data_IF_957278590892
#
_entry.id   IF_957278590892
#
_cell.length_a   1.000
_cell.length_b   1.000
_cell.length_c   1.000
_cell.angle_alpha   90.00
_cell.angle_beta   90.00
_cell.angle_gamma   90.00
#
_symmetry.space_group_name_H-M   'P 1'
#
loop_
_entity.id
_entity.type
_entity.pdbx_description
1 polymer ?
#
# COMPACT_ATOMS: atom_id res chain seq x y z
N UNK A 1 -26.19 2.99 -34.89
CA UNK A 1 -25.31 3.10 -33.65
C UNK A 1 -24.15 3.66 -33.61
N UNK A 2 -23.96 4.49 -32.96
CA UNK A 2 -22.15 5.46 -33.06
C UNK A 2 -21.27 4.62 -32.59
N UNK A 3 -20.19 4.09 -32.32
CA UNK A 3 -19.47 3.81 -31.55
C UNK A 3 -18.61 4.79 -30.94
N UNK A 4 -18.45 5.02 -29.63
CA UNK A 4 -17.64 6.10 -28.71
C UNK A 4 -15.92 5.40 -29.67
N UNK A 5 -15.24 6.09 -30.27
CA UNK A 5 -14.00 6.00 -30.11
C UNK A 5 -13.23 6.23 -29.42
N UNK A 6 -12.75 5.21 -28.17
CA UNK A 6 -12.43 5.38 -27.23
C UNK A 6 -10.77 5.63 -27.86
N UNK A 7 -10.64 6.85 -27.56
CA UNK A 7 -9.02 7.29 -27.59
C UNK A 7 -8.11 6.84 -26.65
N UNK A 8 -7.91 5.91 -26.78
CA UNK A 8 -7.20 5.50 -25.65
C UNK A 8 -5.38 6.51 -25.75
N UNK A 9 -5.44 7.28 -24.72
CA UNK A 9 -4.29 7.74 -24.84
C UNK A 9 -3.05 7.42 -24.07
N UNK A 10 -2.40 6.12 -25.00
CA UNK A 10 -1.25 5.41 -24.21
C UNK A 10 -0.55 6.97 -24.26
N UNK A 11 -0.28 7.81 -23.25
CA UNK A 11 0.97 8.65 -23.17
C UNK A 11 2.27 7.71 -22.90
N UNK A 12 2.62 7.51 -24.17
CA UNK A 12 4.20 7.12 -24.17
C UNK A 12 5.54 8.29 -24.21
N UNK A 13 5.43 8.52 -23.15
CA UNK A 13 6.38 9.61 -23.07
C UNK A 13 7.63 8.85 -23.65
N UNK A 14 8.00 8.55 -25.11
CA UNK A 14 9.22 8.52 -25.29
C UNK A 14 10.24 9.57 -25.27
N UNK A 15 10.15 9.59 -24.07
CA UNK A 15 11.67 10.57 -23.63
C UNK A 15 13.00 10.04 -24.67
N UNK A 16 13.34 11.46 -25.36
CA UNK A 16 14.29 10.86 -26.11
C UNK A 16 15.50 10.88 -25.58
N UNK A 17 15.90 9.70 -25.42
CA UNK A 17 17.53 9.30 -24.56
C UNK A 17 18.87 9.95 -25.85
N UNK A 18 18.67 11.63 -25.48
CA UNK A 18 19.83 12.20 -25.31
C UNK A 18 20.67 11.61 -24.53
N UNK A 19 21.81 10.99 -25.31
CA UNK A 19 22.84 9.94 -24.23
C UNK A 19 24.00 11.57 -23.54
N UNK A 20 23.20 12.09 -22.74
CA UNK A 20 24.24 12.91 -21.94
C UNK A 20 24.93 11.98 -20.84
N UNK A 21 26.39 11.94 -20.76
CA UNK A 21 27.03 10.87 -19.95
C UNK A 21 27.08 11.37 -18.62
N UNK A 22 25.99 11.66 -17.68
CA UNK A 22 25.90 12.24 -16.52
C UNK A 22 24.59 11.95 -16.01
N UNK A 23 23.84 11.82 -16.45
CA UNK A 23 22.26 12.04 -16.45
C UNK A 23 21.61 11.14 -15.48
N UNK A 24 22.07 10.15 -15.07
CA UNK A 24 21.53 8.81 -14.09
C UNK A 24 22.65 8.25 -13.45
N UNK A 25 22.06 8.02 -11.78
CA UNK A 25 23.12 7.69 -11.18
C UNK A 25 22.29 6.27 -10.06
N UNK A 26 22.86 5.19 -9.77
CA UNK A 26 22.10 4.22 -9.94
C UNK A 26 23.10 3.38 -8.33
N UNK A 27 21.64 3.39 -7.73
CA UNK A 27 22.03 2.66 -6.46
C UNK A 27 21.31 1.41 -6.12
N UNK A 28 22.09 0.20 -6.42
CA UNK A 28 21.58 -1.40 -6.08
C UNK A 28 21.02 -1.40 -4.35
N UNK A 29 20.33 -1.84 -3.69
CA UNK A 29 20.37 -2.25 -2.34
C UNK A 29 19.57 -3.39 -1.65
N UNK A 30 19.82 -4.31 -1.34
CA UNK A 30 18.91 -5.27 -0.42
C UNK A 30 19.14 -5.54 0.65
N UNK A 31 18.70 -7.12 1.06
CA UNK A 31 18.83 -7.08 2.63
C UNK A 31 18.19 -8.85 2.43
N UNK A 32 19.11 -9.92 2.88
CA UNK A 32 18.40 -11.55 3.00
C UNK A 32 18.11 -11.08 4.62
N UNK A 33 17.02 -11.52 4.88
CA UNK A 33 16.25 -11.62 6.16
C UNK A 33 15.53 -12.89 6.05
N UNK A 34 15.94 -13.75 7.40
CA UNK A 34 15.41 -14.47 7.77
C UNK A 34 14.77 -14.20 9.51
N UNK A 35 13.58 -15.26 9.21
CA UNK A 35 12.44 -15.39 10.57
C UNK A 35 12.39 -16.89 11.26
N UNK A 36 13.12 -16.67 12.11
CA UNK A 36 12.86 -18.50 12.64
C UNK A 36 11.90 -17.39 13.87
N UNK A 37 10.80 -18.24 14.34
CA UNK A 37 10.32 -18.50 15.03
C UNK A 37 9.60 -19.70 15.86
N UNK A 38 8.57 -20.04 16.99
CA UNK A 38 8.69 -20.83 18.19
C UNK A 38 7.30 -20.43 18.91
N UNK A 39 6.32 -20.34 18.35
CA UNK A 39 5.18 -20.46 19.67
C UNK A 39 4.57 -21.71 20.26
N UNK A 40 4.46 -21.17 21.10
CA UNK A 40 4.04 -22.27 22.32
C UNK A 40 2.27 -22.87 22.38
N UNK A 41 1.64 -21.70 21.36
CA UNK A 41 0.49 -21.95 21.94
C UNK A 41 -0.20 -21.25 20.09
N UNK A 42 -1.26 -21.60 19.69
CA UNK A 42 -1.87 -21.14 18.17
C UNK A 42 -2.21 -20.01 18.46
N UNK A 43 -1.65 -19.18 17.52
CA UNK A 43 -1.93 -17.81 17.36
C UNK A 43 -3.36 -17.38 16.52
N UNK A 44 -3.46 -16.60 16.62
CA UNK A 44 -4.22 -15.81 15.50
C UNK A 44 -3.70 -15.01 14.45
N UNK A 45 -3.61 -15.50 13.53
CA UNK A 45 -2.46 -15.52 11.73
C UNK A 45 -3.51 -14.22 11.12
N UNK A 46 -2.71 -13.41 9.81
CA UNK A 46 -3.33 -13.17 9.16
C UNK A 46 -2.68 -13.22 7.82
N UNK A 47 -3.02 -13.10 6.55
CA UNK A 47 -1.71 -12.80 5.50
C UNK A 47 -1.05 -13.96 5.83
N UNK A 48 -0.87 -14.98 5.66
CA UNK A 48 -0.56 -16.26 5.83
C UNK A 48 1.07 -16.12 6.39
N UNK A 49 0.65 -15.90 7.89
CA UNK A 49 1.47 -15.73 9.23
C UNK A 49 2.45 -14.49 8.78
N UNK A 50 1.97 -13.60 7.66
CA UNK A 50 2.52 -12.45 8.10
C UNK A 50 2.63 -11.34 9.02
N UNK A 51 1.16 -11.48 9.66
CA UNK A 51 0.82 -11.04 10.98
C UNK A 51 0.23 -12.13 12.40
N UNK A 52 0.94 -11.85 13.45
CA UNK A 52 0.69 -12.77 14.48
C UNK A 52 -0.18 -11.94 15.56
N UNK A 53 -1.17 -11.90 15.82
CA UNK A 53 -2.17 -10.81 16.38
C UNK A 53 -2.21 -11.08 17.69
N UNK A 54 -2.83 -12.52 18.01
CA UNK A 54 -2.66 -12.61 19.55
C UNK A 54 -2.93 -13.86 19.64
N UNK A 55 -2.63 -14.84 20.86
CA UNK A 55 -3.22 -16.12 20.72
C UNK A 55 -4.47 -16.83 21.08
N UNK A 56 -4.84 -17.79 20.39
CA UNK A 56 -6.21 -18.47 20.53
C UNK A 56 -6.56 -18.74 21.38
N UNK A 57 -8.47 -18.30 22.13
CA UNK A 57 -8.27 -19.07 23.28
C UNK A 57 -8.60 -20.39 22.98
N UNK A 58 -9.06 -21.13 24.39
CA UNK A 58 -9.14 -22.19 25.00
C UNK A 58 -10.27 -22.43 23.65
N UNK A 59 -9.99 -24.17 23.11
CA UNK A 59 -11.11 -24.60 22.49
C UNK A 59 -10.77 -26.27 22.56
N UNK A 60 -11.88 -26.78 23.05
CA UNK A 60 -11.40 -28.30 23.70
C UNK A 60 -12.13 -28.79 23.05
N UNK A 61 -11.31 -30.74 22.81
CA UNK A 61 -12.20 -31.40 22.10
C UNK A 61 -12.88 -32.35 23.37
N UNK A 62 -13.99 -33.64 22.30
CA UNK A 62 -14.53 -34.43 23.48
C UNK A 62 -13.77 -34.77 24.60
N UNK A 63 -12.41 -35.10 24.70
CA UNK A 63 -11.81 -35.72 25.69
C UNK A 63 -11.21 -34.27 27.21
N UNK A 64 -11.66 -33.23 26.70
CA UNK A 64 -11.39 -32.01 27.20
C UNK A 64 -9.68 -31.48 26.66
N UNK A 65 -9.18 -32.04 25.79
CA UNK A 65 -8.34 -31.16 25.70
C UNK A 65 -8.22 -30.21 24.87
N UNK A 66 -7.29 -29.19 25.17
CA UNK A 66 -7.32 -27.70 24.38
C UNK A 66 -6.78 -28.07 22.91
N UNK A 67 -7.00 -27.72 21.92
CA UNK A 67 -7.01 -27.83 20.92
C UNK A 67 -5.85 -26.82 20.17
N UNK A 68 -5.79 -25.81 21.07
CA UNK A 68 -5.15 -24.58 20.61
C UNK A 68 -3.80 -24.36 21.22
N UNK A 69 -3.64 -25.55 21.95
CA UNK A 69 -2.36 -25.63 23.11
C UNK A 69 -1.61 -26.58 22.36
N UNK A 70 -1.07 -26.36 21.21
CA UNK A 70 0.29 -27.13 20.63
C UNK A 70 1.05 -25.62 20.14
N UNK A 71 2.10 -26.42 20.38
CA UNK A 71 3.54 -25.58 20.00
C UNK A 71 3.42 -25.51 18.13
N UNK A 72 3.56 -24.45 17.54
CA UNK A 72 4.43 -24.48 16.24
C UNK A 72 5.50 -23.82 15.73
N UNK A 73 6.08 -23.79 14.93
CA UNK A 73 7.18 -22.39 14.80
C UNK A 73 7.66 -23.17 13.17
N UNK A 74 8.33 -21.99 12.51
CA UNK A 74 9.19 -22.16 10.81
C UNK A 74 9.69 -21.19 10.96
N UNK A 75 10.35 -21.14 9.88
CA UNK A 75 11.46 -20.79 8.97
C UNK A 75 11.66 -19.58 7.87
N UNK A 76 11.27 -18.99 8.00
CA UNK A 76 10.70 -18.15 6.58
C UNK A 76 12.15 -17.21 6.05
N UNK A 77 12.63 -16.90 4.83
CA UNK A 77 13.43 -16.22 4.26
C UNK A 77 12.31 -14.86 2.94
N UNK A 78 11.27 -15.18 3.12
CA UNK A 78 10.31 -14.44 2.51
C UNK A 78 10.32 -12.43 2.63
N UNK A 79 10.54 -12.13 3.62
CA UNK A 79 10.89 -10.65 3.96
C UNK A 79 12.42 -10.50 3.20
N UNK A 80 13.14 -11.13 2.72
CA UNK A 80 14.63 -10.58 1.83
C UNK A 80 13.94 -9.55 0.83
N UNK A 81 14.34 -8.48 0.62
CA UNK A 81 14.25 -7.51 -0.16
C UNK A 81 15.54 -6.85 -1.26
N UNK A 82 15.42 -6.86 -2.65
CA UNK A 82 15.87 -6.05 -3.83
C UNK A 82 15.11 -4.53 -3.62
N UNK A 83 16.07 -3.84 -4.28
CA UNK A 83 15.44 -2.37 -4.47
C UNK A 83 16.85 -1.65 -5.28
N UNK A 84 15.92 -1.18 -6.37
CA UNK A 84 17.31 0.05 -6.91
C UNK A 84 16.30 1.65 -6.55
N UNK A 85 17.20 2.73 -6.32
CA UNK A 85 16.76 3.51 -6.32
C UNK A 85 17.35 4.43 -7.97
N UNK A 86 17.39 5.08 -8.44
CA UNK A 86 18.03 6.02 -9.27
C UNK A 86 17.52 7.66 -9.33
N UNK A 87 18.71 8.70 -9.40
CA UNK A 87 18.71 9.48 -9.73
C UNK A 87 18.53 9.97 -11.14
N UNK A 88 17.62 10.70 -11.53
CA UNK A 88 17.71 11.09 -13.30
C UNK A 88 17.97 12.75 -13.59
N UNK A 89 18.37 12.59 -14.65
CA UNK A 89 18.39 14.49 -15.17
C UNK A 89 17.20 15.21 -14.87
N UNK A 90 17.47 16.55 -14.55
CA UNK A 90 16.09 17.90 -14.12
C UNK A 90 15.72 17.89 -14.65
N UNK A 91 14.29 17.60 -14.93
CA UNK A 91 13.49 18.57 -15.96
C UNK A 91 12.80 19.52 -15.18
N UNK A 92 13.00 20.51 -16.42
CA UNK A 92 12.82 22.09 -15.51
C UNK A 92 13.88 22.14 -15.04
N UNK A 93 13.21 22.38 -13.41
CA UNK A 93 13.95 22.92 -12.12
C UNK A 93 13.62 22.14 -11.32
N UNK A 94 12.66 20.98 -11.64
CA UNK A 94 12.73 19.26 -10.62
C UNK A 94 13.96 18.19 -10.65
N UNK A 95 14.34 17.87 -9.59
CA UNK A 95 14.88 17.02 -9.31
C UNK A 95 14.00 15.29 -9.64
N UNK A 96 14.72 14.39 -10.59
CA UNK A 96 13.72 13.46 -10.86
C UNK A 96 14.12 12.26 -10.38
N UNK A 97 14.08 11.40 -9.71
CA UNK A 97 14.17 10.07 -9.28
C UNK A 97 13.14 9.33 -9.50
N UNK A 98 13.52 7.75 -9.14
CA UNK A 98 12.83 6.50 -9.57
C UNK A 98 12.96 5.81 -8.31
N UNK A 99 12.34 4.77 -7.78
CA UNK A 99 12.73 3.98 -6.87
C UNK A 99 11.55 2.38 -6.98
N UNK A 100 12.44 1.44 -6.84
CA UNK A 100 11.76 -0.25 -7.06
C UNK A 100 12.47 -0.67 -6.08
N UNK A 101 11.57 -1.62 -5.05
CA UNK A 101 11.83 -2.33 -4.30
C UNK A 101 10.62 -3.71 -4.18
N UNK A 102 11.30 -4.57 -4.24
CA UNK A 102 10.35 -6.02 -3.78
C UNK A 102 11.11 -6.76 -3.21
N UNK A 103 9.85 -7.69 -2.26
CA UNK A 103 10.33 -8.65 -1.43
C UNK A 103 9.35 -9.85 -2.07
N UNK A 104 9.76 -11.11 -1.25
CA UNK A 104 9.08 -12.13 -1.81
C UNK A 104 7.88 -12.63 -0.75
N UNK A 105 7.52 -11.70 -0.55
CA UNK A 105 5.96 -12.01 0.74
C UNK A 105 5.18 -11.64 0.14
N UNK A 106 4.45 -11.85 -1.29
CA UNK A 106 3.09 -11.55 -1.84
C UNK A 106 2.10 -12.74 -1.04
N UNK A 107 1.08 -12.10 -1.30
CA UNK A 107 -0.09 -13.46 -0.65
C UNK A 107 -0.67 -14.13 -1.93
N UNK A 108 -0.92 -15.21 -1.53
CA UNK A 108 -1.27 -16.55 -2.34
C UNK A 108 -1.06 -18.11 -1.52
N UNK A 109 -1.64 -19.01 -2.67
CA UNK A 109 -0.98 -20.30 -2.23
C UNK A 109 0.43 -21.09 -2.63
N UNK A 110 1.15 -19.87 -3.23
CA UNK A 110 2.58 -20.08 -3.29
C UNK A 110 3.60 -19.79 -2.29
N UNK A 111 4.40 -20.70 -1.99
CA UNK A 111 5.33 -20.20 -1.44
C UNK A 111 6.60 -19.04 -0.96
N UNK A 112 6.52 -18.76 -2.18
CA UNK A 112 7.18 -17.59 -2.61
C UNK A 112 6.68 -16.61 -3.38
N UNK A 113 5.96 -15.48 -3.29
CA UNK A 113 5.50 -14.64 -4.32
C UNK A 113 6.23 -13.46 -4.03
N UNK A 114 6.80 -12.63 -5.35
CA UNK A 114 7.35 -11.79 -5.74
C UNK A 114 6.15 -10.42 -5.81
N UNK A 115 6.15 -9.78 -4.13
CA UNK A 115 5.96 -8.30 -4.42
C UNK A 115 6.27 -7.27 -4.19
N UNK A 116 5.40 -6.25 -5.20
CA UNK A 116 5.77 -4.94 -5.58
C UNK A 116 5.92 -3.82 -4.10
N UNK A 117 6.68 -3.31 -3.27
CA UNK A 117 6.90 -2.70 -2.43
C UNK A 117 6.57 -1.24 -2.48
N UNK A 118 7.53 -0.61 -3.73
CA UNK A 118 7.71 0.61 -3.83
C UNK A 118 7.84 0.49 -5.51
N UNK A 119 7.19 1.17 -6.23
CA UNK A 119 7.61 1.85 -7.56
C UNK A 119 7.25 2.85 -8.02
N UNK A 120 8.08 3.97 -7.66
CA UNK A 120 7.18 5.29 -8.17
C UNK A 120 8.44 6.00 -8.93
N UNK A 121 7.60 7.09 -9.78
CA UNK A 121 8.98 8.25 -9.85
C UNK A 121 8.34 9.59 -9.02
N UNK A 122 9.39 10.19 -8.80
CA UNK A 122 9.38 11.26 -7.65
C UNK A 122 9.85 13.01 -8.64
N UNK A 123 9.38 13.92 -8.64
CA UNK A 123 9.99 15.06 -8.84
C UNK A 123 10.08 16.19 -7.77
N UNK A 124 11.10 16.21 -7.70
CA UNK A 124 11.32 17.70 -6.27
C UNK A 124 11.96 18.74 -6.65
N UNK A 125 11.21 19.91 -6.39
CA UNK A 125 11.39 21.19 -6.82
C UNK A 125 11.89 21.85 -5.41
N UNK A 126 12.12 21.47 -4.17
CA UNK A 126 12.61 21.61 -2.72
C UNK A 126 11.94 21.45 -1.95
N UNK A 127 11.05 22.70 -2.08
CA UNK A 127 9.10 22.97 -1.26
C UNK A 127 8.40 22.16 -1.56
N UNK A 128 8.68 21.74 -2.91
CA UNK A 128 7.19 21.09 -3.61
C UNK A 128 7.57 19.18 -4.19
N UNK A 129 6.96 18.77 -4.20
CA UNK A 129 7.50 17.43 -4.67
C UNK A 129 6.20 16.34 -5.12
N UNK A 130 6.32 15.75 -6.36
CA UNK A 130 5.04 15.26 -7.02
C UNK A 130 6.05 13.54 -7.45
N UNK A 131 4.95 12.79 -6.48
CA UNK A 131 5.15 11.41 -6.61
C UNK A 131 4.16 10.63 -7.37
N UNK A 132 3.93 9.87 -8.32
CA UNK A 132 3.44 9.22 -8.93
C UNK A 132 3.62 7.75 -9.41
N UNK A 133 2.93 6.15 -8.68
CA UNK A 133 3.31 5.32 -8.40
C UNK A 133 2.85 4.50 -7.33
N UNK A 134 3.48 2.88 -7.33
CA UNK A 134 3.09 2.85 -5.76
C UNK A 134 3.90 2.77 -4.68
N UNK A 135 3.50 3.00 -3.37
CA UNK A 135 4.51 3.50 -1.95
C UNK A 135 2.95 3.29 -1.05
N UNK A 136 4.05 3.69 0.34
CA UNK A 136 2.83 3.64 1.43
C UNK A 136 1.29 4.54 1.06
N UNK A 137 0.39 4.43 1.34
CA UNK A 137 -0.60 5.14 1.52
C UNK A 137 -0.24 6.58 3.04
N UNK A 138 -0.76 7.36 2.45
CA UNK A 138 -0.45 8.97 3.37
C UNK A 138 -0.87 8.13 4.74
N UNK A 139 -2.00 8.14 4.74
CA UNK A 139 -2.28 7.46 6.65
C UNK A 139 -1.57 6.19 6.94
N UNK A 140 -0.43 6.29 6.49
CA UNK A 140 0.94 5.38 7.27
C UNK A 140 1.86 6.70 8.02
N UNK A 141 1.96 7.85 7.61
CA UNK A 141 2.69 8.85 8.00
C UNK A 141 3.99 8.49 7.51
N UNK A 142 5.22 9.12 7.47
CA UNK A 142 6.68 9.33 7.20
C UNK A 142 7.47 8.93 8.46
N UNK A 143 7.20 8.73 10.01
CA UNK A 143 7.61 7.90 10.80
C UNK A 143 7.42 6.48 10.57
N UNK A 144 8.55 5.46 11.06
CA UNK A 144 8.04 4.77 10.94
C UNK A 144 8.81 4.01 12.29
N UNK A 145 7.90 3.25 13.08
CA UNK A 145 8.51 3.19 14.52
C UNK A 145 9.97 2.05 14.73
N UNK A 146 10.67 2.02 15.60
CA UNK A 146 11.59 1.18 15.42
C UNK A 146 11.38 0.41 16.23
N UNK A 147 11.23 -1.00 15.79
CA UNK A 147 11.10 -2.12 16.45
C UNK A 147 11.03 -3.46 15.56
N UNK A 148 11.55 -4.61 15.90
CA UNK A 148 12.35 -5.44 15.41
C UNK A 148 11.45 -6.64 14.46
N UNK A 149 10.29 -5.96 14.18
CA UNK A 149 9.32 -6.61 13.64
C UNK A 149 8.27 -5.75 13.25
N UNK A 150 7.63 -4.83 11.99
CA UNK A 150 6.95 -4.18 12.24
C UNK A 150 5.62 -4.31 11.73
N UNK A 151 5.40 -5.93 10.98
CA UNK A 151 3.95 -6.65 10.79
C UNK A 151 3.88 -7.43 12.60
N UNK A 152 4.65 -8.05 13.32
CA UNK A 152 4.07 -8.52 14.48
C UNK A 152 3.63 -7.51 15.45
N UNK A 153 2.06 -7.85 15.65
CA UNK A 153 1.42 -7.33 17.08
C UNK A 153 1.13 -5.57 16.58
N UNK A 154 1.03 -5.13 15.56
CA UNK A 154 0.43 -4.26 15.19
C UNK A 154 -0.84 -3.50 14.29
N UNK A 155 -1.79 -4.01 14.57
CA UNK A 155 -2.75 -4.61 13.81
C UNK A 155 -3.12 -2.98 13.84
N UNK A 156 -3.40 -2.04 14.12
CA UNK A 156 -3.69 -0.42 13.82
C UNK A 156 -2.82 0.18 13.02
N UNK A 157 -1.83 0.06 12.54
CA UNK A 157 -1.51 0.09 11.53
C UNK A 157 -2.15 0.16 9.68
N UNK A 158 -1.94 1.60 8.94
CA UNK A 158 -2.26 1.28 8.07
C UNK A 158 -0.97 0.69 6.53
N UNK A 159 -0.87 -0.49 6.92
CA UNK A 159 0.42 -1.10 6.28
C UNK A 159 0.03 -1.12 4.21
N UNK A 160 -0.60 -0.07 4.00
CA UNK A 160 -1.46 0.13 2.55
C UNK A 160 -0.46 0.37 1.64
N UNK A 161 -0.06 -0.45 0.62
CA UNK A 161 0.86 0.48 -0.50
C UNK A 161 0.33 0.13 -1.55
N UNK A 162 -0.42 1.28 -2.03
CA UNK A 162 -1.48 1.34 -3.41
C UNK A 162 -0.60 2.36 -4.51
N UNK A 163 -0.81 2.09 -6.00
CA UNK A 163 -0.79 3.06 -6.98
C UNK A 163 -1.16 4.02 -5.97
N UNK A 164 -0.80 5.58 -6.25
CA UNK A 164 -1.22 6.82 -6.31
C UNK A 164 -0.38 8.10 -6.88
N UNK A 165 -1.55 9.13 -6.78
CA UNK A 165 -0.62 10.29 -6.89
C UNK A 165 -0.34 11.31 -5.96
N UNK A 166 0.84 11.58 -5.61
CA UNK A 166 0.99 12.14 -4.52
C UNK A 166 1.51 13.94 -4.60
N UNK A 167 1.41 15.31 -4.13
CA UNK A 167 1.75 16.03 -4.53
C UNK A 167 2.07 16.26 -2.72
N UNK A 168 2.80 16.97 -2.54
CA UNK A 168 3.38 17.43 -1.06
C UNK A 168 4.29 19.16 -0.96
N UNK A 169 4.18 19.82 -0.12
CA UNK A 169 4.40 20.77 -0.13
C UNK A 169 4.86 21.14 1.13
N UNK A 170 6.23 21.58 1.37
CA UNK A 170 6.79 21.68 2.50
C UNK A 170 7.76 23.07 3.20
N UNK A 171 6.61 24.43 2.85
CA UNK A 171 7.36 25.58 3.86
C UNK A 171 8.09 25.12 4.99
N UNK A 172 9.25 25.63 5.77
CA UNK A 172 9.79 25.57 6.73
C UNK A 172 9.02 25.05 7.94
N UNK A 173 9.30 23.71 8.18
CA UNK A 173 8.85 22.41 8.99
C UNK A 173 7.33 21.93 9.06
N UNK A 174 6.71 22.76 8.13
CA UNK A 174 5.26 22.17 8.13
C UNK A 174 5.56 21.02 6.72
N UNK A 175 4.54 20.29 6.28
CA UNK A 175 4.21 19.68 5.24
C UNK A 175 2.63 19.68 5.27
N UNK A 176 2.52 19.62 3.83
CA UNK A 176 0.79 19.60 3.41
C UNK A 176 1.14 18.79 2.81
N UNK A 177 0.25 17.25 2.71
CA UNK A 177 -0.04 16.50 1.36
C UNK A 177 -1.39 16.53 1.15
N UNK A 178 -1.20 16.21 -0.67
CA UNK A 178 -2.95 15.74 -0.87
C UNK A 178 -2.38 14.72 -1.53
N UNK A 179 -3.10 13.55 -1.40
CA UNK A 179 -3.15 12.39 -2.80
C UNK A 179 -4.27 11.74 -3.08
N UNK A 180 -3.92 11.21 -4.27
CA UNK A 180 -5.04 10.46 -4.59
C UNK A 180 -4.56 9.21 -5.24
N UNK A 181 -5.50 7.99 -4.47
CA UNK A 181 -4.61 6.37 -3.81
C UNK A 181 -5.99 5.57 -4.80
N UNK A 182 -5.58 4.79 -5.26
CA UNK A 182 -6.27 3.16 -5.96
C UNK A 182 -5.78 1.87 -5.78
N UNK A 183 -6.90 1.86 -4.32
CA UNK A 183 -6.78 0.32 -3.85
C UNK A 183 -6.48 -0.64 -4.26
N UNK A 184 -5.10 -1.31 -3.87
CA UNK A 184 -4.85 -2.80 -4.36
C UNK A 184 -4.03 -3.49 -3.27
N UNK A 185 -3.57 -3.06 -2.32
CA UNK A 185 -3.21 -4.13 -0.47
C UNK A 185 -4.51 -3.91 -0.15
N UNK A 186 -4.83 -4.71 1.05
CA UNK A 186 -5.87 -4.50 1.75
C UNK A 186 -6.84 -3.79 1.15
N UNK A 187 -8.06 -4.50 0.14
CA UNK A 187 -8.84 -4.36 0.19
C UNK A 187 -10.18 -3.94 0.60
N UNK A 188 -11.39 -3.10 0.43
CA UNK A 188 -12.33 -3.20 0.73
C UNK A 188 -12.81 -4.25 0.84
N UNK A 189 -13.71 -4.70 1.95
CA UNK A 189 -15.19 -6.03 1.97
C UNK A 189 -16.32 -5.67 1.23
N UNK A 190 -16.74 -6.50 0.53
CA UNK A 190 -18.33 -6.34 0.08
C UNK A 190 -19.16 -7.23 -0.52
N UNK A 191 -20.11 -7.33 -1.38
CA UNK A 191 -21.07 -8.40 -1.39
C UNK A 191 -20.10 -9.93 -2.22
N UNK A 192 -19.12 -10.01 -2.91
CA UNK A 192 -17.98 -10.39 -3.50
C UNK A 192 -16.60 -10.47 -2.60
N UNK A 193 -16.57 -10.70 -1.29
CA UNK A 193 -15.68 -10.46 -0.53
C UNK A 193 -15.04 -9.04 -0.59
N UNK A 194 -12.99 -9.17 -0.86
CA UNK A 194 -12.42 -8.44 -0.69
C UNK A 194 -12.06 -8.40 -2.29
N UNK A 195 -12.71 -7.08 -2.91
CA UNK A 195 -11.93 -6.83 -4.67
C UNK A 195 -11.80 -5.57 -5.22
N UNK A 196 -10.82 -5.69 -5.92
CA UNK A 196 -10.78 -4.22 -6.31
C UNK A 196 -11.39 -3.40 -6.89
N UNK A 197 -12.50 -4.45 -7.83
CA UNK A 197 -13.93 -3.83 -8.19
C UNK A 197 -14.68 -2.81 -7.71
N UNK A 198 -14.26 -2.92 -7.07
CA UNK A 198 -15.66 -1.84 -5.89
C UNK A 198 -14.46 -0.10 -6.31
N UNK A 199 -13.69 0.01 -6.39
CA UNK A 199 -12.83 0.99 -6.44
C UNK A 199 -12.84 1.31 -8.34
N UNK A 200 -12.64 0.29 -9.25
CA UNK A 200 -12.80 0.62 -10.52
C UNK A 200 -14.41 0.88 -10.55
N UNK A 201 -15.00 0.56 -9.96
CA UNK A 201 -16.94 0.50 -10.49
C UNK A 201 -16.91 1.90 -10.08
N UNK A 202 -16.29 2.65 -9.17
CA UNK A 202 -16.62 3.84 -8.72
C UNK A 202 -16.31 5.03 -9.30
N UNK A 203 -15.10 4.70 -10.54
CA UNK A 203 -14.17 5.86 -11.17
C UNK A 203 -13.57 6.71 -10.45
N UNK A 204 -13.39 6.90 -9.58
CA UNK A 204 -13.41 7.45 -8.13
C UNK A 204 -11.87 7.30 -7.26
N UNK A 205 -10.43 7.74 -7.48
CA UNK A 205 -10.12 7.13 -6.41
C UNK A 205 -10.07 8.04 -4.64
N UNK A 206 -9.25 6.79 -4.03
CA UNK A 206 -9.09 7.63 -2.72
C UNK A 206 -8.80 8.91 -2.56
N UNK A 207 -8.82 9.99 -1.59
CA UNK A 207 -8.84 11.13 -2.08
C UNK A 207 -8.26 11.59 -0.20
N UNK A 208 -6.63 11.95 -0.09
CA UNK A 208 -5.96 12.02 1.36
C UNK A 208 -5.48 13.77 1.43
N UNK A 209 -6.19 14.29 2.31
CA UNK A 209 -5.37 15.42 2.52
C UNK A 209 -5.06 15.51 3.96
N UNK A 210 -3.59 16.18 4.13
CA UNK A 210 -3.13 15.82 5.52
C UNK A 210 -1.96 17.01 5.50
N UNK A 211 -1.83 17.30 6.81
CA UNK A 211 -1.30 18.11 7.19
C UNK A 211 -0.32 17.93 8.36
N UNK A 212 1.01 18.13 8.72
CA UNK A 212 2.47 17.91 9.20
C UNK A 212 2.61 19.12 9.65
N UNK A 213 3.45 19.00 11.38
CA UNK A 213 4.28 20.18 11.67
C UNK A 213 5.35 19.06 12.14
N UNK A 214 6.66 19.50 11.88
CA UNK A 214 8.16 18.75 12.06
C UNK A 214 8.81 19.42 12.91
N UNK A 215 9.61 19.27 13.65
CA UNK A 215 10.16 19.84 14.72
C UNK A 215 11.44 19.06 14.95
N UNK A 216 12.30 19.28 15.78
CA UNK A 216 14.10 18.65 16.16
C UNK A 216 12.98 16.96 17.01
N UNK A 217 13.43 16.09 16.56
CA UNK A 217 12.51 15.07 17.40
C UNK A 217 11.43 14.81 17.74
N UNK A 218 11.02 15.02 16.76
CA UNK A 218 9.19 15.34 16.85
C UNK A 218 8.66 15.22 15.43
N UNK A 219 7.01 15.07 15.70
CA UNK A 219 6.46 15.32 14.34
C UNK A 219 5.14 15.28 14.92
N UNK A 220 4.67 16.10 14.27
CA UNK A 220 2.59 16.05 15.09
C UNK A 220 2.00 16.32 13.90
N UNK A 221 0.65 15.51 12.99
CA UNK A 221 0.01 15.84 12.31
C UNK A 221 -1.51 15.62 12.17
N UNK A 222 -2.04 15.67 11.22
CA UNK A 222 -3.88 15.56 11.13
C UNK A 222 -3.80 14.79 9.49
N UNK A 223 -4.83 14.15 9.69
CA UNK A 223 -5.72 14.13 7.85
C UNK A 223 -6.35 13.27 7.97
N UNK A 224 -7.37 13.68 6.83
CA UNK A 224 -8.25 13.32 6.54
C UNK A 224 -8.27 12.48 5.40
N UNK A 225 -9.05 10.88 4.88
CA UNK A 225 -9.56 10.48 4.23
C UNK A 225 -10.51 10.45 3.81
N UNK A 226 -11.29 10.34 2.48
CA UNK A 226 -12.12 10.22 2.16
C UNK A 226 -11.82 8.93 0.89
N UNK A 227 -12.87 7.49 1.65
CA UNK A 227 -13.02 6.94 0.13
C UNK A 227 -14.51 6.74 -0.27
N UNK A 228 -14.77 6.45 -1.73
CA UNK A 228 -16.15 6.50 -2.47
C UNK A 228 -16.24 5.27 -3.16
N UNK A 229 -16.89 4.11 -2.87
CA UNK A 229 -16.93 2.40 -3.29
C UNK A 229 -18.32 2.52 -4.16
N UNK A 230 -18.13 1.76 -5.27
CA UNK A 230 -19.45 1.22 -6.07
C UNK A 230 -19.38 -0.49 -5.77
N UNK A 231 -19.91 -0.50 -4.72
CA UNK A 231 -19.94 -2.63 -4.57
C UNK A 231 -20.13 -3.00 -5.44
N UNK A 232 -21.40 -2.60 -6.58
CA UNK A 232 -21.77 -3.79 -7.46
C UNK A 232 -22.74 -2.63 -8.08
N UNK A 233 -22.63 -3.01 -9.81
CA UNK A 233 -23.22 -2.45 -10.66
C UNK A 233 -24.65 -3.38 -11.30
N UNK A 234 -25.22 -4.18 -10.54
CA UNK A 234 -26.28 -5.03 -10.73
C UNK A 234 -26.74 -6.09 -9.53
N UNK A 235 -28.21 -6.57 -9.23
CA UNK A 235 -28.60 -7.05 -8.75
C UNK A 235 -29.58 -7.85 -9.16
N UNK A 236 -29.78 -9.20 -8.81
CA UNK A 236 -30.95 -10.37 -9.09
C UNK A 236 -31.94 -9.94 -8.38
N UNK A 237 -33.06 -9.98 -8.39
CA UNK A 237 -34.96 -9.97 -7.44
C UNK A 237 -35.45 -10.85 -8.60
N UNK A 238 -35.89 -12.23 -7.55
CA UNK A 238 -36.79 -12.91 -8.51
C UNK A 238 -36.17 -13.31 -9.69
N UNK A 239 -34.87 -13.57 -9.94
CA UNK A 239 -34.66 -14.01 -11.09
C UNK A 239 -34.31 -13.22 -12.10
N UNK A 240 -34.59 -12.12 -11.93
CA UNK A 240 -34.52 -10.86 -13.02
C UNK A 240 -33.43 -9.81 -12.29
N UNK A 241 -32.77 -9.33 -13.40
CA UNK A 241 -31.65 -8.53 -13.38
C UNK A 241 -31.57 -7.41 -13.03
N UNK A 242 -31.37 -6.02 -12.30
CA UNK A 242 -31.56 -4.76 -12.41
C UNK A 242 -30.01 -4.29 -12.09
N UNK A 243 -29.93 -2.74 -12.80
CA UNK A 243 -28.91 -2.16 -12.18
C UNK A 243 -28.79 -1.35 -11.30
N UNK A 244 -27.95 -1.15 -10.53
CA UNK A 244 -27.67 -0.35 -9.35
C UNK A 244 -26.66 0.76 -9.43
N UNK A 245 -26.81 1.67 -8.85
CA UNK A 245 -25.95 2.77 -8.99
C UNK A 245 -25.73 3.19 -7.06
N UNK A 246 -25.60 2.26 -6.10
CA UNK A 246 -25.32 2.18 -4.93
C UNK A 246 -23.85 3.06 -4.75
N UNK A 247 -23.83 3.61 -4.43
CA UNK A 247 -22.44 4.58 -3.89
C UNK A 247 -21.82 4.15 -1.89
N UNK A 248 -21.13 3.96 -1.90
CA UNK A 248 -20.79 3.65 -0.33
C UNK A 248 -19.37 4.84 0.11
N UNK A 249 -19.86 5.69 1.12
CA UNK A 249 -18.53 6.37 0.92
C UNK A 249 -17.88 6.26 2.55
N UNK A 250 -17.18 6.45 2.96
CA UNK A 250 -16.10 6.35 4.32
C UNK A 250 -15.62 7.29 4.62
N UNK A 251 -15.31 8.12 5.64
CA UNK A 251 -14.41 8.74 5.70
C UNK A 251 -13.15 8.65 7.22
N UNK A 252 -11.92 9.20 7.16
CA UNK A 252 -11.09 8.30 8.22
C UNK A 252 -10.45 9.56 8.51
N UNK A 253 -10.12 9.73 9.94
CA UNK A 253 -9.67 11.16 9.89
C UNK A 253 -8.37 10.26 10.66
N UNK A 254 -7.44 10.97 11.01
CA UNK A 254 -5.63 10.90 12.03
C UNK A 254 -5.34 12.15 12.58
N UNK A 255 -4.66 11.57 13.39
CA UNK A 255 -3.86 12.17 14.49
C UNK A 255 -2.53 11.98 14.73
#
# INVERSE_FOLDING_TARGET
>A
MKQPLILGLLLSIALPLFAQKKAFTYSFYGQVRGDLYVESRASQEIVDGLFYLYPKDHAYDADGNDLNAAASGNFYLLYSRLGLDVKGPNIGSAQSSLKLEVDFRGSGSNWATLRIRHAYVNLDWGKHALLAGQTWHPLFGDVFPQMLNLSTGAPFQPFNRSPLVRYRFQPQGWQLTAAAVWQLQYLSNGPNGKSEEYIKNSCVPEFYLGIDRKGDGWQVGAGVDVLSLTPRKQTTIDGQIFKVSERVTGVTGEL
#
